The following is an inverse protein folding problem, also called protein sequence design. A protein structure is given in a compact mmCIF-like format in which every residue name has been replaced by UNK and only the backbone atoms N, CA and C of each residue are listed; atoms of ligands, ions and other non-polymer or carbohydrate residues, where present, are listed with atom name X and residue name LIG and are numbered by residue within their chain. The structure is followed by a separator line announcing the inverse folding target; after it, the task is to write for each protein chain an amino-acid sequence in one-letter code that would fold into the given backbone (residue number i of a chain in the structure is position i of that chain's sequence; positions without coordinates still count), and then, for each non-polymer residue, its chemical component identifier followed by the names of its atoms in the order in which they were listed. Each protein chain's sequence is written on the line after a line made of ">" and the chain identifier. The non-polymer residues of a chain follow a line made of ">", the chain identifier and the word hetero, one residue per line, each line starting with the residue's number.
data_IF_194910773994
#
_entry.id   IF_194910773994
#
_cell.length_a   1.000
_cell.length_b   1.000
_cell.length_c   1.000
_cell.angle_alpha   90.00
_cell.angle_beta   90.00
_cell.angle_gamma   90.00
#
_symmetry.space_group_name_H-M   'P 1'
#
loop_
_entity.id
_entity.type
_entity.pdbx_description
1 polymer ?
#
# COMPACT_ATOMS: atom_id res chain seq x y z
N UNK A 1 -3.02 -7.65 -18.95
CA UNK A 1 -3.55 -8.23 -18.88
C UNK A 1 -3.96 -9.67 -20.03
N UNK A 2 -2.58 -10.37 -20.37
CA UNK A 2 -3.10 -11.07 -21.48
C UNK A 2 -2.72 -12.10 -21.57
N UNK A 3 -3.80 -13.24 -22.35
CA UNK A 3 -3.63 -14.50 -22.18
C UNK A 3 -4.18 -15.71 -20.13
N UNK A 4 -4.78 -14.34 -19.34
CA UNK A 4 -5.35 -15.15 -18.54
C UNK A 4 -6.23 -16.30 -18.64
N UNK A 5 -6.75 -17.14 -18.15
CA UNK A 5 -7.45 -18.44 -17.88
C UNK A 5 -8.60 -17.80 -16.92
N UNK A 6 -8.74 -16.87 -16.45
CA UNK A 6 -9.95 -16.20 -15.33
C UNK A 6 -10.80 -15.08 -16.47
N UNK A 7 -11.56 -15.27 -16.26
CA UNK A 7 -12.54 -14.08 -16.58
C UNK A 7 -12.13 -12.73 -16.78
N UNK A 8 -12.27 -11.89 -17.69
CA UNK A 8 -11.49 -10.56 -17.15
C UNK A 8 -12.42 -9.85 -16.66
N UNK A 9 -14.16 -10.31 -16.34
CA UNK A 9 -14.96 -9.39 -15.66
C UNK A 9 -14.54 -9.77 -13.85
N UNK A 10 -13.88 -10.74 -13.20
CA UNK A 10 -13.43 -11.00 -12.08
C UNK A 10 -12.42 -10.13 -11.65
N UNK A 11 -11.52 -9.73 -13.29
CA UNK A 11 -10.10 -8.72 -12.75
C UNK A 11 -11.14 -7.54 -12.30
N UNK A 12 -12.09 -7.07 -13.21
CA UNK A 12 -12.57 -5.64 -12.78
C UNK A 12 -13.05 -5.62 -11.07
N UNK A 13 -13.60 -6.86 -11.21
CA UNK A 13 -14.33 -6.67 -9.26
C UNK A 13 -12.87 -6.69 -8.84
N UNK A 14 -11.67 -7.57 -8.93
CA UNK A 14 -11.06 -7.92 -8.23
C UNK A 14 -9.80 -6.12 -7.98
N UNK A 15 -10.23 -5.24 -9.02
CA UNK A 15 -9.57 -3.94 -9.01
C UNK A 15 -10.46 -3.25 -8.33
N UNK A 16 -11.90 -3.39 -8.60
CA UNK A 16 -12.63 -2.53 -7.70
C UNK A 16 -12.57 -2.46 -6.18
N UNK A 17 -12.80 -3.93 -5.43
CA UNK A 17 -12.40 -4.16 -4.16
C UNK A 17 -11.18 -3.80 -3.85
N UNK A 18 -10.45 -4.13 -4.34
CA UNK A 18 -8.52 -3.49 -3.85
C UNK A 18 -8.48 -1.85 -3.73
N UNK A 19 -9.17 -1.60 -4.77
CA UNK A 19 -9.11 0.26 -4.81
C UNK A 19 -10.14 0.91 -3.89
N UNK A 20 -11.23 0.30 -3.61
CA UNK A 20 -12.33 0.72 -2.86
C UNK A 20 -11.93 0.50 -1.10
N UNK A 21 -11.37 -0.53 -0.72
CA UNK A 21 -11.34 -1.06 0.65
C UNK A 21 -10.13 -0.28 1.13
N UNK A 22 -9.99 0.90 2.05
CA UNK A 22 -8.95 1.71 2.12
C UNK A 22 -8.17 1.02 3.37
N UNK A 23 -8.41 -0.52 3.86
CA UNK A 23 -8.05 -0.96 4.73
C UNK A 23 -7.38 -2.28 3.98
N UNK A 24 -7.29 -2.00 2.51
CA UNK A 24 -6.90 -3.39 1.91
C UNK A 24 -7.52 -4.52 2.05
N UNK A 25 -7.71 -5.99 0.71
CA UNK A 25 -8.09 -6.48 0.91
C UNK A 25 -7.49 -7.86 1.10
N UNK A 26 -7.73 -8.86 1.93
CA UNK A 26 -6.92 -10.42 1.83
C UNK A 26 -7.28 -11.00 0.50
N UNK A 27 -6.61 -11.72 0.21
CA UNK A 27 -6.57 -13.13 -0.37
C UNK A 27 -7.76 -14.05 -0.21
N UNK A 28 -8.20 -14.72 1.09
CA UNK A 28 -9.05 -15.16 1.14
C UNK A 28 -10.63 -14.29 0.67
N UNK A 29 -10.42 -13.10 1.45
CA UNK A 29 -11.89 -12.27 0.80
C UNK A 29 -11.99 -12.14 -0.68
N UNK A 30 -11.05 -12.00 -1.00
CA UNK A 30 -10.71 -12.29 -2.74
C UNK A 30 -11.33 -13.29 -3.35
N UNK A 31 -10.77 -14.42 -2.61
CA UNK A 31 -11.22 -15.87 -3.63
C UNK A 31 -12.36 -15.86 -2.90
N UNK A 32 -13.27 -15.72 -1.49
CA UNK A 32 -14.51 -15.87 -1.62
C UNK A 32 -15.64 -14.67 -2.32
N UNK A 33 -15.17 -13.86 -2.23
CA UNK A 33 -16.11 -12.83 -3.05
C UNK A 33 -16.48 -12.71 -4.62
N UNK A 34 -14.99 -13.57 -5.52
CA UNK A 34 -14.41 -13.93 -7.24
C UNK A 34 -15.03 -15.40 -6.99
N UNK A 35 -15.48 -16.00 -6.37
CA UNK A 35 -15.22 -17.83 -6.50
C UNK A 35 -14.22 -18.45 -7.63
N UNK A 36 -13.19 -17.91 -7.07
CA UNK A 36 -12.05 -18.46 -7.87
C UNK A 36 -11.03 -19.28 -6.34
N UNK A 37 -10.34 -20.03 -6.91
CA UNK A 37 -8.97 -20.62 -5.97
C UNK A 37 -7.87 -19.53 -5.15
N UNK A 38 -7.70 -19.93 -4.11
CA UNK A 38 -7.08 -18.91 -2.91
C UNK A 38 -5.90 -18.47 -3.74
N UNK A 39 -5.06 -19.21 -4.56
CA UNK A 39 -3.97 -18.59 -5.17
C UNK A 39 -3.78 -18.22 -6.45
N UNK A 40 -5.64 -18.02 -7.02
CA UNK A 40 -5.78 -17.30 -8.16
C UNK A 40 -5.99 -16.04 -7.62
N UNK A 41 -6.60 -16.09 -6.14
CA UNK A 41 -7.07 -14.66 -5.82
C UNK A 41 -5.75 -13.98 -5.09
N UNK A 42 -5.12 -14.87 -4.75
CA UNK A 42 -3.68 -14.24 -4.49
C UNK A 42 -2.98 -13.79 -4.97
N UNK A 43 -2.32 -14.27 -6.44
CA UNK A 43 -1.83 -13.89 -7.84
C UNK A 43 -2.30 -13.13 -8.65
N UNK A 44 -4.00 -12.55 -8.18
CA UNK A 44 -4.68 -11.29 -9.00
C UNK A 44 -4.12 -10.42 -7.51
N UNK A 45 -4.53 -10.65 -6.63
CA UNK A 45 -4.23 -9.36 -5.67
C UNK A 45 -2.86 -8.55 -6.19
N UNK A 46 -1.90 -9.20 -5.87
CA UNK A 46 -0.10 -9.29 -6.15
C UNK A 46 -0.11 -8.18 -7.40
N UNK A 47 -0.57 -8.51 -8.20
CA UNK A 47 -0.24 -8.01 -9.72
C UNK A 47 -1.20 -7.18 -9.81
N UNK A 48 -2.34 -6.72 -9.01
CA UNK A 48 -2.97 -5.30 -9.35
C UNK A 48 -2.29 -4.33 -8.15
N UNK A 49 -1.75 -4.78 -6.98
CA UNK A 49 -0.58 -3.92 -5.69
C UNK A 49 0.18 -3.86 -6.38
N UNK A 50 1.24 -4.76 -6.93
CA UNK A 50 2.50 -4.05 -8.09
C UNK A 50 1.92 -2.84 -9.02
N UNK A 51 0.76 -3.23 -10.03
CA UNK A 51 0.74 -2.29 -10.32
C UNK A 51 0.56 -0.55 -10.34
N UNK A 52 -0.47 -0.90 -9.39
CA UNK A 52 -0.73 0.55 -8.01
C UNK A 52 1.13 0.80 -7.63
N UNK A 53 1.80 0.32 -6.90
CA UNK A 53 2.89 0.75 -6.54
C UNK A 53 3.78 1.17 -8.14
N UNK A 54 3.98 0.25 -8.88
CA UNK A 54 5.11 0.48 -10.04
C UNK A 54 3.93 2.46 -10.46
N UNK A 55 2.56 2.19 -10.36
CA UNK A 55 2.01 4.13 -11.01
C UNK A 55 2.37 4.91 -10.23
N UNK A 56 2.31 4.16 -8.51
CA UNK A 56 2.71 5.52 -7.20
C UNK A 56 4.04 6.26 -7.33
N UNK A 57 5.21 4.90 -7.88
CA UNK A 57 6.39 5.48 -7.74
C UNK A 57 7.07 6.48 -9.00
N UNK A 58 6.20 6.67 -10.08
CA UNK A 58 6.17 7.56 -11.45
C UNK A 58 5.45 8.83 -10.73
N UNK A 59 4.64 9.17 -9.53
CA UNK A 59 4.77 10.35 -8.72
C UNK A 59 5.97 11.30 -8.30
N UNK A 60 6.47 12.30 -8.25
CA UNK A 60 7.50 13.02 -8.10
C UNK A 60 6.56 13.76 -6.83
N UNK A 61 6.97 13.98 -5.54
CA UNK A 61 6.57 15.09 -4.57
C UNK A 61 7.19 16.51 -4.99
N UNK A 62 6.46 17.23 -4.95
CA UNK A 62 6.96 18.62 -5.24
C UNK A 62 6.20 19.65 -4.23
N UNK A 63 6.92 20.90 -4.45
CA UNK A 63 5.98 21.92 -3.90
C UNK A 63 6.36 22.12 -2.08
N UNK A 64 5.45 22.36 -1.47
CA UNK A 64 5.47 21.95 -0.01
C UNK A 64 5.68 20.73 0.62
N UNK A 65 6.38 19.75 0.98
CA UNK A 65 6.22 18.51 1.66
C UNK A 65 6.60 18.66 2.97
N UNK A 66 5.51 17.80 3.25
CA UNK A 66 5.21 17.27 4.85
C UNK A 66 5.57 16.11 4.99
N UNK A 67 6.70 16.06 6.27
CA UNK A 67 7.37 15.30 6.58
C UNK A 67 7.03 14.27 7.86
N UNK A 68 6.48 13.05 8.44
CA UNK A 68 6.26 12.35 9.49
C UNK A 68 6.95 11.09 9.65
N UNK A 69 7.06 10.49 10.97
CA UNK A 69 7.87 9.22 11.00
C UNK A 69 6.94 8.60 12.01
N UNK A 70 6.56 7.52 11.95
CA UNK A 70 5.73 6.25 12.38
C UNK A 70 6.83 4.86 12.81
N UNK A 71 6.70 4.43 13.88
CA UNK A 71 7.65 3.04 14.41
C UNK A 71 6.60 1.80 14.50
N UNK A 72 6.62 0.45 13.91
CA UNK A 72 6.14 -0.08 13.56
C UNK A 72 6.36 -1.35 14.44
N UNK A 73 5.83 -2.08 14.75
CA UNK A 73 6.56 -3.70 15.87
C UNK A 73 6.15 -3.92 16.94
N UNK A 74 6.11 -4.81 17.74
CA UNK A 74 6.59 -5.17 19.00
C UNK A 74 7.49 -3.94 19.50
N UNK A 75 7.58 -3.44 20.67
CA UNK A 75 8.28 -2.98 21.10
C UNK A 75 9.69 -3.71 21.91
N UNK A 76 10.33 -4.02 21.95
CA UNK A 76 11.34 -4.56 22.73
C UNK A 76 11.66 -4.16 23.91
N UNK A 77 12.09 -5.11 25.19
CA UNK A 77 12.11 -4.91 26.31
C UNK A 77 13.13 -4.57 26.90
N UNK A 78 12.91 -3.21 28.15
CA UNK A 78 14.18 -2.33 27.93
C UNK A 78 14.36 -1.76 26.65
N UNK A 79 13.80 -1.41 25.73
CA UNK A 79 14.77 -0.44 24.11
C UNK A 79 14.26 0.58 23.98
N UNK A 80 14.77 1.56 23.33
CA UNK A 80 14.48 2.80 23.04
C UNK A 80 12.98 2.82 22.72
N UNK A 81 12.46 3.67 22.70
CA UNK A 81 10.94 4.26 22.09
C UNK A 81 11.54 5.20 21.06
N UNK A 82 10.56 4.95 19.81
CA UNK A 82 10.44 6.31 18.44
C UNK A 82 12.09 5.67 18.39
N UNK A 83 12.58 7.12 17.66
CA UNK A 83 13.89 7.18 17.38
C UNK A 83 14.95 6.62 17.58
N UNK A 84 15.98 5.27 17.46
CA UNK A 84 16.64 4.81 17.81
C UNK A 84 15.88 2.63 18.12
N UNK A 85 14.77 2.82 18.26
CA UNK A 85 14.10 1.50 18.26
C UNK A 85 14.45 0.95 17.30
N UNK A 86 14.03 -0.71 17.43
CA UNK A 86 14.22 -1.59 16.90
C UNK A 86 13.08 -2.29 15.84
N UNK A 87 12.13 -1.50 16.20
CA UNK A 87 10.49 -1.31 14.97
C UNK A 87 10.92 -0.54 14.15
N UNK A 88 10.26 -0.97 12.90
CA UNK A 88 10.39 -0.47 11.62
C UNK A 88 10.10 0.68 11.52
N UNK A 89 11.27 1.85 11.06
CA UNK A 89 10.95 3.23 10.95
C UNK A 89 10.25 2.88 9.84
N UNK A 90 8.76 4.05 9.25
CA UNK A 90 8.02 3.95 8.10
C UNK A 90 7.58 5.82 8.62
N UNK A 91 8.64 6.24 7.16
CA UNK A 91 8.59 7.72 7.14
C UNK A 91 6.88 8.04 5.45
N UNK A 92 6.36 8.86 6.12
CA UNK A 92 5.46 9.40 5.09
C UNK A 92 5.53 10.93 4.82
N UNK A 93 5.34 10.81 3.49
CA UNK A 93 6.03 12.23 2.97
C UNK A 93 4.73 12.54 2.25
N UNK A 94 4.21 13.73 2.42
CA UNK A 94 3.11 14.28 1.94
C UNK A 94 3.11 15.77 0.87
N UNK A 95 2.90 15.78 -0.41
CA UNK A 95 3.39 17.22 -0.87
C UNK A 95 1.57 17.95 -1.24
N UNK A 96 1.94 19.14 -0.38
CA UNK A 96 0.71 19.92 -0.52
C UNK A 96 0.59 20.86 -1.38
N UNK A 97 -0.60 21.11 -2.04
CA UNK A 97 -0.63 22.46 -3.04
C UNK A 97 -0.89 23.85 -2.10
N UNK A 98 -0.93 25.12 -2.79
CA UNK A 98 -1.11 26.11 -2.47
C UNK A 98 -2.24 26.10 -1.10
N UNK A 99 -3.26 25.52 -1.03
CA UNK A 99 -3.53 25.43 -0.28
C UNK A 99 -3.55 24.32 1.29
N UNK A 100 -3.34 24.24 2.35
CA UNK A 100 -3.15 22.83 3.74
C UNK A 100 -3.72 21.94 3.32
N UNK A 101 -5.00 22.14 3.62
CA UNK A 101 -6.34 21.51 3.27
C UNK A 101 -6.20 20.65 1.89
N UNK A 102 -5.76 20.31 1.10
CA UNK A 102 -5.49 19.28 -0.45
C UNK A 102 -4.12 18.55 -0.49
N UNK A 103 -3.91 17.51 -0.06
CA UNK A 103 -2.66 16.58 -0.07
C UNK A 103 -2.77 16.61 -1.69
N UNK A 104 -1.78 16.41 -2.42
CA UNK A 104 -1.84 15.90 -4.23
C UNK A 104 -1.09 14.37 -4.36
N UNK A 105 -0.36 14.53 -3.25
CA UNK A 105 0.28 13.27 -3.93
C UNK A 105 1.20 12.55 -2.20
N UNK A 106 1.18 11.47 -1.52
CA UNK A 106 2.01 10.78 -0.89
C UNK A 106 3.07 9.84 -0.83
N UNK A 107 3.95 9.55 -0.54
CA UNK A 107 4.82 8.55 -0.66
C UNK A 107 4.97 7.85 0.82
N UNK A 108 4.75 6.96 0.88
CA UNK A 108 5.43 6.03 2.28
C UNK A 108 6.42 4.71 2.19
N UNK A 109 7.60 5.65 2.53
CA UNK A 109 8.86 4.48 2.79
C UNK A 109 9.14 3.84 4.25
N UNK A 110 9.85 2.87 3.91
CA UNK A 110 10.31 1.91 5.34
C UNK A 110 11.76 2.38 5.08
N UNK A 111 12.35 2.52 6.06
CA UNK A 111 13.67 2.93 6.30
C UNK A 111 14.02 1.53 7.22
N UNK A 112 15.36 1.54 6.26
CA UNK A 112 15.69 -0.03 6.91
C UNK A 112 16.22 0.04 8.41
N UNK A 113 15.94 -0.74 9.60
CA UNK A 113 16.34 -0.82 10.98
C UNK A 113 17.81 -0.29 11.03
N UNK A 114 18.51 0.70 11.07
CA UNK A 114 20.09 0.84 11.58
C UNK A 114 20.25 0.12 12.30
#
# INVERSE_FOLDING_TARGET
>A
MEKTRTDLVKWFWAIFLIAHDKRGVSAEYLSAELGVAYQTAWTMGHKIRKAMGERDASYTLAGIVDLDDAFFGAPTEGGKRGRGTEQTPVLVALSLDKKPESPRYYNVDFAKSA
#
